data_IF_545682708422
#
_entry.id   IF_545682708422
#
_cell.length_a   1.000
_cell.length_b   1.000
_cell.length_c   1.000
_cell.angle_alpha   90.00
_cell.angle_beta   90.00
_cell.angle_gamma   90.00
#
_symmetry.space_group_name_H-M   'P 1'
#
loop_
_entity.id
_entity.type
_entity.pdbx_description
1 polymer ?
#
# COMPACT_ATOMS: atom_id res chain seq x y z
N UNK A 1 3.92 7.52 21.25
CA UNK A 1 4.87 6.57 19.89
C UNK A 1 4.67 7.26 19.22
N UNK A 2 5.84 7.71 18.78
CA UNK A 2 5.67 8.32 17.23
C UNK A 2 6.15 7.15 16.21
N UNK A 3 6.05 7.05 15.21
CA UNK A 3 5.84 6.21 14.01
C UNK A 3 6.02 7.54 12.64
N UNK A 4 7.16 7.49 12.10
CA UNK A 4 7.33 7.85 10.80
C UNK A 4 7.24 7.04 9.68
N UNK A 5 6.12 7.02 8.46
CA UNK A 5 6.24 6.06 7.61
C UNK A 5 6.66 7.00 6.44
N UNK A 6 7.59 6.52 5.76
CA UNK A 6 8.42 6.94 4.54
C UNK A 6 7.44 6.53 3.45
N UNK A 7 6.47 6.99 2.80
CA UNK A 7 5.43 6.16 1.63
C UNK A 7 5.71 7.24 0.08
N UNK A 8 7.48 7.33 -0.10
CA UNK A 8 7.83 7.94 -1.33
C UNK A 8 7.83 6.78 -2.40
N UNK A 9 7.23 6.87 -3.56
CA UNK A 9 7.40 6.64 -4.71
C UNK A 9 6.24 6.12 -5.98
N UNK A 10 6.25 6.73 -6.91
CA UNK A 10 4.87 6.70 -7.77
C UNK A 10 4.60 5.12 -8.41
N UNK A 11 5.17 4.61 -7.84
CA UNK A 11 4.50 2.78 -8.57
C UNK A 11 5.15 2.32 -9.80
N UNK A 12 5.49 2.58 -10.78
CA UNK A 12 6.49 2.30 -12.03
C UNK A 12 6.15 1.29 -12.50
N UNK A 13 6.88 0.35 -11.72
CA UNK A 13 7.05 -0.81 -11.52
C UNK A 13 5.92 -1.92 -11.12
N UNK A 14 5.37 -1.15 -10.83
CA UNK A 14 3.76 -2.04 -10.50
C UNK A 14 2.55 -1.62 -11.16
N UNK A 15 3.44 -1.13 -12.60
CA UNK A 15 2.04 -0.80 -13.50
C UNK A 15 1.31 -1.90 -13.85
N UNK A 16 0.15 -2.23 -13.95
CA UNK A 16 -1.32 -1.49 -14.06
C UNK A 16 -1.59 -0.80 -12.61
N UNK A 17 -1.09 -2.01 -11.63
CA UNK A 17 -2.15 -2.06 -10.22
C UNK A 17 -1.51 -0.70 -9.72
N UNK A 18 -0.30 -0.15 -9.71
CA UNK A 18 0.38 0.76 -9.72
C UNK A 18 0.21 2.33 -10.42
N UNK A 19 -0.31 3.75 -10.49
CA UNK A 19 0.00 4.76 -11.07
C UNK A 19 0.24 5.81 -10.59
N UNK A 20 0.86 6.95 -11.05
CA UNK A 20 1.43 8.12 -10.46
C UNK A 20 -0.25 8.95 -9.17
N UNK A 21 -1.57 8.31 -9.47
CA UNK A 21 -2.71 8.74 -8.44
C UNK A 21 -2.82 7.68 -7.83
N UNK A 22 -2.35 6.65 -7.86
CA UNK A 22 -2.76 5.07 -7.02
C UNK A 22 -1.21 4.61 -6.50
N UNK A 23 -0.86 5.41 -5.42
CA UNK A 23 0.59 4.51 -4.99
C UNK A 23 0.63 3.31 -4.24
N UNK A 24 1.77 2.70 -4.38
CA UNK A 24 2.18 1.20 -4.23
C UNK A 24 0.90 0.58 -2.67
N UNK A 25 1.49 1.76 -1.77
CA UNK A 25 0.93 1.65 -0.26
C UNK A 25 -0.51 1.18 -0.18
N UNK A 26 -0.96 1.67 -1.45
CA UNK A 26 -2.61 1.39 -1.04
C UNK A 26 -3.11 0.71 -2.01
N UNK A 27 -1.99 -0.18 -2.28
CA UNK A 27 -2.61 -1.89 -3.05
C UNK A 27 -3.05 -2.96 -2.52
N UNK A 28 -3.62 -3.41 -2.23
CA UNK A 28 -4.39 -4.32 -1.74
C UNK A 28 -3.75 -5.81 -2.45
N UNK A 29 -2.57 -5.87 -1.81
CA UNK A 29 -2.29 -7.28 -2.60
C UNK A 29 -2.11 -7.97 -1.14
N UNK A 30 -2.05 -8.13 0.02
CA UNK A 30 -2.30 -8.99 0.97
C UNK A 30 -3.56 -9.29 1.35
N UNK A 31 -2.96 -10.88 1.13
CA UNK A 31 -4.50 -11.79 1.62
C UNK A 31 -4.96 -12.01 3.08
N UNK A 32 -5.89 -11.76 3.55
CA UNK A 32 -6.93 -11.81 4.52
C UNK A 32 -7.71 -12.91 4.61
N UNK A 33 -8.23 -13.28 5.96
CA UNK A 33 -9.50 -13.65 6.02
C UNK A 33 -10.76 -13.39 5.42
N UNK A 34 -10.48 -12.33 5.56
CA UNK A 34 -12.11 -11.41 5.14
C UNK A 34 -11.69 -10.41 3.79
N UNK A 35 -10.54 -10.76 2.89
CA UNK A 35 -10.48 -10.18 1.96
C UNK A 35 -8.83 -10.29 1.42
N UNK A 36 -8.70 -8.93 0.72
CA UNK A 36 -7.52 -8.01 0.58
C UNK A 36 -7.34 -6.80 1.36
N UNK A 37 -5.66 -6.55 1.87
CA UNK A 37 -5.63 -5.54 2.62
C UNK A 37 -4.33 -4.86 2.17
N UNK A 38 -3.93 -3.21 1.86
CA UNK A 38 -2.62 -2.63 2.01
C UNK A 38 -1.74 -2.81 3.19
N UNK A 39 -0.78 -2.09 2.46
CA UNK A 39 0.61 -2.06 3.58
C UNK A 39 0.20 -0.91 4.32
N UNK A 40 -0.43 -0.04 4.59
CA UNK A 40 -0.95 1.27 5.40
C UNK A 40 -2.06 0.27 6.28
N UNK A 41 -2.56 0.00 5.82
CA UNK A 41 -3.87 -0.76 6.44
C UNK A 41 -3.23 -1.80 7.41
N UNK A 42 -2.53 -2.48 7.42
CA UNK A 42 -1.54 -3.45 8.02
C UNK A 42 -0.79 -2.75 9.49
N UNK A 43 -0.33 -1.60 8.80
CA UNK A 43 0.47 -1.21 9.71
C UNK A 43 -0.32 0.16 10.46
N UNK A 44 -1.24 0.19 10.78
CA UNK A 44 -2.34 1.05 11.37
C UNK A 44 -3.31 0.55 12.41
N UNK A 45 -3.23 -1.23 11.87
CA UNK A 45 -3.78 -2.16 13.11
C UNK A 45 -3.18 -2.29 14.29
#
# INVERSE_FOLDING_TARGET
MNIILLSGGSGKRLWPLSNDIRSKQFIKIFKTPDGYESMVQRVYR
#
